data_IF_032157728001
#
_entry.id   IF_032157728001
#
_cell.length_a   1.000
_cell.length_b   1.000
_cell.length_c   1.000
_cell.angle_alpha   90.00
_cell.angle_beta   90.00
_cell.angle_gamma   90.00
#
_symmetry.space_group_name_H-M   'P 1'
#
loop_
_entity.id
_entity.type
_entity.pdbx_description
1 polymer ?
#
# COMPACT_ATOMS: atom_id res chain seq x y z
N UNK A 1 34.48 -54.05 -76.07
CA UNK A 1 34.79 -55.66 -75.48
C UNK A 1 35.81 -55.31 -73.94
N UNK A 2 35.62 -55.83 -73.20
CA UNK A 2 35.02 -56.84 -72.75
C UNK A 2 34.04 -56.74 -71.22
N UNK A 3 33.07 -57.68 -71.29
CA UNK A 3 32.40 -57.50 -69.97
C UNK A 3 32.90 -58.27 -68.88
N UNK A 4 32.09 -57.89 -67.43
CA UNK A 4 32.64 -58.90 -66.45
C UNK A 4 31.20 -58.47 -65.56
N UNK A 5 30.33 -59.70 -65.44
CA UNK A 5 28.63 -59.73 -64.28
C UNK A 5 29.63 -60.17 -62.92
N UNK A 6 28.78 -60.34 -62.13
CA UNK A 6 28.58 -60.72 -60.45
C UNK A 6 29.44 -60.07 -59.41
N UNK A 7 28.60 -60.11 -58.06
CA UNK A 7 27.55 -60.41 -57.94
C UNK A 7 26.97 -59.61 -56.76
N UNK A 8 25.57 -59.88 -55.90
CA UNK A 8 25.11 -59.57 -55.01
C UNK A 8 25.54 -60.65 -54.13
N UNK A 9 25.87 -60.07 -52.55
CA UNK A 9 25.99 -60.62 -51.41
C UNK A 9 24.91 -59.02 -50.65
N UNK A 10 23.87 -60.17 -50.12
CA UNK A 10 23.11 -59.37 -49.14
C UNK A 10 23.66 -58.91 -47.79
N UNK A 11 23.61 -57.89 -47.15
CA UNK A 11 23.36 -57.87 -45.86
C UNK A 11 21.94 -57.27 -45.33
N UNK A 12 21.33 -58.32 -44.90
CA UNK A 12 20.18 -57.68 -44.23
C UNK A 12 20.26 -56.62 -43.10
N UNK A 13 20.77 -55.48 -42.79
CA UNK A 13 20.69 -54.49 -41.56
C UNK A 13 19.41 -54.56 -41.13
N UNK A 14 19.05 -55.15 -40.09
CA UNK A 14 17.35 -54.83 -39.30
C UNK A 14 17.69 -53.68 -38.71
N UNK A 15 17.26 -52.38 -39.49
CA UNK A 15 17.04 -51.24 -38.55
C UNK A 15 15.93 -51.06 -37.39
N UNK A 16 16.64 -51.52 -36.21
CA UNK A 16 15.80 -51.05 -35.19
C UNK A 16 15.23 -49.98 -34.88
N UNK A 17 14.24 -49.48 -35.18
CA UNK A 17 13.25 -48.57 -34.90
C UNK A 17 14.03 -47.84 -33.41
N UNK A 18 14.98 -47.05 -33.13
CA UNK A 18 14.83 -46.43 -31.87
C UNK A 18 13.30 -45.48 -32.58
N UNK A 19 12.20 -45.77 -31.52
CA UNK A 19 11.40 -44.82 -31.11
C UNK A 19 11.93 -44.06 -29.87
N UNK A 20 12.52 -42.58 -30.40
CA UNK A 20 12.74 -42.06 -29.76
C UNK A 20 11.32 -41.15 -29.02
N UNK A 21 11.57 -41.74 -27.79
CA UNK A 21 10.42 -41.50 -26.86
C UNK A 21 11.17 -40.27 -26.40
N UNK A 22 10.65 -39.03 -27.28
CA UNK A 22 11.40 -37.82 -26.68
C UNK A 22 10.80 -37.14 -24.88
N UNK A 23 11.51 -37.28 -24.01
CA UNK A 23 11.05 -36.75 -23.06
C UNK A 23 10.88 -34.95 -23.56
N UNK A 24 9.59 -34.55 -23.74
CA UNK A 24 9.49 -32.92 -23.83
C UNK A 24 10.14 -32.56 -22.37
N UNK A 25 11.26 -32.20 -22.75
CA UNK A 25 11.81 -31.29 -21.48
C UNK A 25 10.71 -29.89 -21.26
N UNK A 26 10.32 -30.07 -19.99
CA UNK A 26 9.50 -29.25 -19.44
C UNK A 26 10.13 -27.61 -19.80
N UNK A 27 9.76 -26.71 -20.52
CA UNK A 27 10.08 -25.29 -20.92
C UNK A 27 10.21 -25.00 -19.73
N UNK A 28 11.35 -24.72 -18.48
CA UNK A 28 11.63 -24.07 -17.19
C UNK A 28 10.80 -22.92 -17.69
N UNK A 29 9.35 -22.87 -16.46
CA UNK A 29 8.42 -21.51 -16.36
C UNK A 29 9.59 -20.97 -15.72
N UNK A 30 9.24 -19.75 -16.16
CA UNK A 30 10.38 -18.54 -15.64
C UNK A 30 9.87 -17.58 -14.27
N UNK A 31 10.19 -17.50 -13.11
CA UNK A 31 9.51 -17.38 -11.51
C UNK A 31 9.60 -15.39 -12.23
N UNK A 32 9.34 -14.72 -11.92
CA UNK A 32 9.54 -13.72 -11.90
C UNK A 32 8.43 -12.56 -10.42
N UNK A 33 8.71 -11.67 -9.34
CA UNK A 33 8.11 -10.73 -8.78
C UNK A 33 8.01 -9.40 -9.25
N UNK A 34 7.00 -8.36 -9.28
CA UNK A 34 7.08 -7.31 -9.91
C UNK A 34 7.33 -6.55 -8.81
N UNK A 35 8.24 -5.53 -9.37
CA UNK A 35 8.56 -4.03 -8.24
C UNK A 35 7.53 -3.48 -7.66
N UNK A 36 6.19 -3.20 -8.43
CA UNK A 36 5.04 -2.63 -8.17
C UNK A 36 4.28 -3.28 -7.68
N UNK A 37 3.69 -3.35 -6.77
CA UNK A 37 2.75 -3.75 -5.86
C UNK A 37 1.07 -3.29 -6.18
N UNK A 38 -0.29 -4.32 -6.70
CA UNK A 38 -1.39 -4.49 -6.85
C UNK A 38 -2.18 -3.58 -5.41
N UNK A 39 -3.60 -3.28 -5.81
CA UNK A 39 -4.07 -2.36 -4.80
C UNK A 39 -5.55 -3.44 -4.82
N UNK A 40 -6.19 -3.29 -3.73
CA UNK A 40 -7.63 -3.72 -3.82
C UNK A 40 -8.02 -2.07 -3.64
N UNK A 41 -9.60 -2.01 -4.36
CA UNK A 41 -10.25 -1.00 -4.61
C UNK A 41 -12.14 -1.10 -4.74
N UNK A 42 -12.65 -1.19 -3.86
CA UNK A 42 -14.20 -2.21 -3.44
C UNK A 42 -14.29 -3.29 -3.72
N UNK A 43 -13.45 -4.46 -2.93
CA UNK A 43 -13.17 -5.65 -3.38
C UNK A 43 -13.01 -5.80 -4.96
N UNK A 44 -12.20 -5.11 -5.46
CA UNK A 44 -11.78 -5.47 -7.10
C UNK A 44 -9.76 -5.26 -7.15
N UNK A 45 -9.40 -5.88 -7.09
CA UNK A 45 -8.04 -6.39 -7.10
C UNK A 45 -7.30 -5.21 -8.39
N UNK A 46 -6.68 -4.33 -8.60
CA UNK A 46 -6.11 -3.45 -9.30
C UNK A 46 -4.59 -4.37 -9.76
N UNK A 47 -3.94 -4.43 -10.75
CA UNK A 47 -2.68 -4.92 -10.75
C UNK A 47 -1.83 -3.68 -11.94
N UNK A 48 -0.62 -3.35 -11.74
CA UNK A 48 0.49 -2.29 -12.53
C UNK A 48 0.06 -2.83 -13.69
N UNK A 49 -0.46 -2.52 -14.57
CA UNK A 49 -0.57 -2.51 -16.13
C UNK A 49 0.55 -2.94 -16.75
N UNK A 50 1.99 -2.09 -16.75
CA UNK A 50 3.01 -1.76 -17.50
C UNK A 50 4.31 -3.09 -17.41
N UNK A 51 4.01 -3.08 -16.07
CA UNK A 51 5.34 -4.23 -15.58
C UNK A 51 4.54 -5.88 -15.18
N UNK A 52 3.00 -5.81 -15.01
CA UNK A 52 2.57 -7.23 -15.37
C UNK A 52 2.64 -7.70 -17.25
N UNK A 53 2.11 -6.86 -17.76
CA UNK A 53 2.23 -6.78 -18.90
C UNK A 53 3.80 -7.35 -19.61
N UNK A 54 4.73 -6.51 -19.22
CA UNK A 54 6.11 -6.60 -19.29
C UNK A 54 6.58 -8.07 -18.79
N UNK A 55 6.15 -8.43 -17.79
CA UNK A 55 6.78 -9.81 -17.75
C UNK A 55 6.25 -10.98 -18.48
N UNK A 56 4.70 -10.87 -18.50
CA UNK A 56 4.34 -11.89 -19.42
C UNK A 56 4.87 -11.98 -20.72
N UNK A 57 5.80 -11.24 -21.57
CA UNK A 57 5.80 -10.60 -22.73
C UNK A 57 4.99 -9.95 -23.81
N UNK A 58 3.64 -9.34 -22.98
CA UNK A 58 3.00 -8.65 -23.66
C UNK A 58 3.16 -7.31 -23.74
N UNK A 59 2.78 -6.34 -24.51
CA UNK A 59 2.82 -4.89 -24.96
C UNK A 59 1.89 -3.96 -24.51
N UNK A 60 2.27 -2.61 -24.02
CA UNK A 60 1.11 -1.23 -23.61
C UNK A 60 1.44 -0.03 -24.64
N UNK A 61 0.77 -0.09 -25.54
CA UNK A 61 0.98 1.40 -26.37
C UNK A 61 0.13 2.32 -25.80
N UNK A 62 0.49 3.48 -26.03
CA UNK A 62 -0.41 4.66 -25.71
C UNK A 62 -0.85 5.25 -26.77
N UNK A 63 -1.96 5.71 -27.45
CA UNK A 63 -2.28 6.40 -28.54
C UNK A 63 -1.91 7.76 -28.51
N UNK A 64 -2.06 8.61 -29.55
CA UNK A 64 -1.96 9.79 -29.67
C UNK A 64 -3.77 10.55 -28.75
N UNK A 65 -4.55 9.46 -29.17
CA UNK A 65 -5.41 9.97 -27.88
C UNK A 65 -5.52 9.69 -26.55
N UNK A 66 -4.91 9.46 -25.94
CA UNK A 66 -4.65 8.63 -24.71
C UNK A 66 -5.25 7.28 -24.34
N UNK A 67 -5.85 6.88 -25.44
CA UNK A 67 -6.20 5.29 -25.13
C UNK A 67 -4.89 4.60 -24.72
N UNK A 68 -5.05 3.67 -24.31
CA UNK A 68 -4.19 2.24 -24.07
C UNK A 68 -4.52 1.35 -24.61
N UNK A 69 -3.44 0.47 -25.35
CA UNK A 69 -3.86 -0.62 -26.28
C UNK A 69 -2.89 -1.89 -25.18
N UNK A 70 -3.36 -3.00 -24.63
CA UNK A 70 -2.79 -4.01 -23.74
C UNK A 70 -2.66 -5.47 -25.05
N UNK A 71 -1.38 -5.69 -25.39
CA UNK A 71 -1.49 -6.43 -26.25
C UNK A 71 -1.02 -7.80 -25.92
N UNK A 72 -1.43 -9.01 -25.73
CA UNK A 72 -0.39 -10.24 -25.45
C UNK A 72 -1.52 -11.47 -26.18
N UNK A 73 -0.04 -12.34 -26.93
CA UNK A 73 -0.47 -13.29 -28.28
C UNK A 73 -1.01 -12.63 -29.00
N UNK A 74 -2.63 -12.99 -29.41
CA UNK A 74 -3.83 -12.66 -30.21
C UNK A 74 -4.45 -11.75 -30.17
N UNK A 75 -4.68 -11.27 -28.23
CA UNK A 75 -5.54 -10.49 -28.10
C UNK A 75 -5.06 -9.09 -27.80
N UNK A 76 -6.20 -8.30 -28.24
CA UNK A 76 -5.96 -7.34 -27.71
C UNK A 76 -6.55 -6.67 -27.00
N UNK A 77 -6.49 -5.43 -25.90
CA UNK A 77 -7.21 -4.80 -24.94
C UNK A 77 -7.56 -3.48 -24.97
N UNK A 78 -8.46 -2.56 -25.38
CA UNK A 78 -8.20 -1.01 -25.68
C UNK A 78 -9.10 -0.54 -24.07
N UNK A 79 -8.30 0.18 -23.49
CA UNK A 79 -8.60 0.66 -22.53
C UNK A 79 -8.77 2.79 -22.99
N UNK A 80 -9.51 2.66 -21.64
CA UNK A 80 -9.60 4.77 -21.51
C UNK A 80 -9.51 4.74 -19.98
N UNK A 81 -8.48 5.65 -19.66
CA UNK A 81 -8.23 5.70 -18.11
C UNK A 81 -9.89 6.29 -17.59
N UNK A 82 -10.60 5.86 -15.88
CA UNK A 82 -11.48 6.18 -15.96
C UNK A 82 -12.36 5.45 -16.64
N UNK A 83 -12.51 4.43 -17.67
CA UNK A 83 -13.54 4.22 -18.07
C UNK A 83 -14.31 2.77 -17.49
N UNK A 84 -15.55 2.39 -17.55
CA UNK A 84 -16.00 1.11 -16.85
C UNK A 84 -16.18 0.34 -18.18
N UNK A 85 -15.36 0.76 -19.22
CA UNK A 85 -15.78 0.05 -20.28
C UNK A 85 -14.18 -0.37 -21.20
N UNK A 86 -13.99 -1.83 -21.27
CA UNK A 86 -12.98 -1.72 -22.38
C UNK A 86 -13.51 -2.73 -23.61
N UNK A 87 -12.62 -2.35 -24.27
CA UNK A 87 -12.80 -3.29 -25.82
C UNK A 87 -11.46 -4.17 -25.78
N UNK A 88 -12.40 -5.80 -25.44
CA UNK A 88 -11.43 -6.89 -25.39
C UNK A 88 -12.20 -7.57 -27.44
N UNK A 89 -11.09 -7.52 -28.43
CA UNK A 89 -11.04 -7.85 -29.66
C UNK A 89 -12.04 -7.03 -30.00
N UNK A 90 -11.90 -6.03 -30.38
CA UNK A 90 -13.30 -4.88 -30.89
C UNK A 90 -14.44 -5.29 -30.15
N UNK A 91 -14.97 -6.13 -29.03
CA UNK A 91 -16.29 -6.61 -27.80
C UNK A 91 -15.71 -5.78 -26.61
N UNK A 92 -16.96 -4.62 -26.92
CA UNK A 92 -17.52 -3.61 -25.69
C UNK A 92 -17.58 -4.09 -24.21
N UNK A 93 -16.81 -4.21 -23.37
CA UNK A 93 -16.71 -5.25 -22.14
C UNK A 93 -17.29 -4.45 -20.96
N UNK A 94 -18.45 -4.82 -20.14
CA UNK A 94 -18.09 -3.47 -19.31
C UNK A 94 -17.23 -4.76 -17.72
N UNK A 95 -16.99 -3.07 -16.64
CA UNK A 95 -16.40 -4.31 -15.58
C UNK A 95 -16.35 -2.49 -14.44
N UNK A 96 -16.85 -3.24 -13.27
CA UNK A 96 -17.41 -2.14 -12.42
C UNK A 96 -16.29 -1.24 -11.57
N UNK A 97 -15.53 -1.41 -11.61
CA UNK A 97 -14.14 -0.94 -11.01
C UNK A 97 -13.16 -0.46 -12.41
N UNK A 98 -13.19 0.90 -13.08
CA UNK A 98 -12.63 0.99 -14.09
C UNK A 98 -10.63 0.76 -14.05
N UNK A 99 -10.22 0.82 -14.83
CA UNK A 99 -8.54 1.15 -15.18
C UNK A 99 -8.18 2.88 -14.32
N UNK A 100 -7.17 2.80 -13.47
CA UNK A 100 -7.17 4.09 -13.38
C UNK A 100 -5.72 4.57 -12.95
N UNK A 101 -5.55 5.53 -12.52
CA UNK A 101 -3.75 5.88 -12.51
C UNK A 101 -4.19 5.85 -10.75
N UNK A 102 -2.99 5.27 -10.30
CA UNK A 102 -2.96 5.58 -9.00
C UNK A 102 -1.57 5.33 -8.69
N UNK A 103 -0.76 6.54 -7.62
CA UNK A 103 0.74 6.70 -7.63
C UNK A 103 1.26 7.08 -8.82
N UNK A 104 0.81 7.39 -9.93
CA UNK A 104 1.44 7.63 -11.54
C UNK A 104 1.40 6.26 -11.90
N UNK A 105 0.99 4.93 -11.92
CA UNK A 105 0.91 4.05 -12.31
C UNK A 105 -0.57 3.81 -13.24
N UNK A 106 -0.72 3.16 -14.21
CA UNK A 106 -1.33 2.79 -14.62
C UNK A 106 -2.04 1.61 -14.04
N UNK A 107 -3.08 1.36 -13.21
CA UNK A 107 -3.34 0.19 -12.61
C UNK A 107 -4.91 -0.64 -13.39
N UNK A 108 -5.06 -1.34 -13.60
CA UNK A 108 -6.07 -2.49 -14.20
C UNK A 108 -6.65 -3.79 -13.89
N UNK A 109 -7.72 -3.69 -13.62
CA UNK A 109 -8.81 -4.51 -13.08
C UNK A 109 -7.45 -6.37 -13.26
N UNK A 110 -7.57 -7.16 -12.39
CA UNK A 110 -7.25 -8.70 -12.70
C UNK A 110 -8.13 -9.04 -13.45
N UNK A 111 -8.96 -8.84 -13.33
CA UNK A 111 -10.62 -9.76 -13.64
C UNK A 111 -10.54 -9.11 -15.34
N UNK A 112 -9.88 -7.84 -15.39
CA UNK A 112 -10.21 -7.51 -17.26
C UNK A 112 -8.75 -8.30 -17.87
N UNK A 113 -7.36 -8.55 -17.45
CA UNK A 113 -6.70 -9.50 -18.24
C UNK A 113 -6.73 -10.62 -18.37
N UNK A 114 -7.29 -11.37 -16.86
CA UNK A 114 -7.93 -13.02 -16.70
C UNK A 114 -8.88 -13.46 -17.97
N UNK A 115 -9.59 -12.09 -18.39
CA UNK A 115 -10.85 -12.66 -18.78
C UNK A 115 -10.32 -13.08 -20.24
N UNK A 116 -9.63 -11.41 -20.21
CA UNK A 116 -9.26 -11.32 -21.90
C UNK A 116 -7.88 -12.26 -22.45
N UNK A 117 -7.20 -12.34 -21.16
CA UNK A 117 -5.86 -13.25 -22.29
C UNK A 117 -5.58 -14.72 -21.47
N UNK A 118 -6.76 -15.25 -20.92
CA UNK A 118 -7.65 -17.02 -20.58
C UNK A 118 -6.68 -17.16 -19.68
N UNK A 119 -5.84 -15.86 -18.43
CA UNK A 119 -4.86 -16.37 -17.30
C UNK A 119 -5.26 -17.18 -16.26
N UNK A 120 -5.13 -18.03 -15.83
CA UNK A 120 -4.70 -18.94 -14.30
C UNK A 120 -4.21 -18.24 -13.43
N UNK A 121 -4.91 -17.81 -12.14
CA UNK A 121 -4.02 -17.11 -11.41
C UNK A 121 -4.08 -17.88 -9.75
N UNK A 122 -3.41 -18.04 -8.58
CA UNK A 122 -3.49 -18.36 -7.33
C UNK A 122 -3.18 -17.00 -6.68
N UNK A 123 -3.62 -17.39 -5.40
CA UNK A 123 -4.19 -16.05 -4.13
C UNK A 123 -3.13 -17.08 -3.12
N UNK A 124 -2.26 -16.25 -2.71
CA UNK A 124 -1.54 -16.17 -0.93
C UNK A 124 -1.99 -15.26 0.04
N UNK A 125 -2.48 -16.13 1.21
CA UNK A 125 -3.01 -14.84 1.95
C UNK A 125 -1.38 -15.34 3.20
N UNK A 126 -1.01 -14.04 3.90
CA UNK A 126 -0.22 -13.67 4.71
C UNK A 126 -1.71 -13.67 6.20
N UNK A 127 -0.76 -13.54 7.46
CA UNK A 127 -1.24 -13.81 8.43
C UNK A 127 -1.05 -12.52 8.96
N UNK A 128 -1.27 -11.89 9.78
CA UNK A 128 -1.50 -10.73 10.89
C UNK A 128 -0.88 -11.48 11.84
N UNK A 129 -0.38 -10.32 12.81
CA UNK A 129 0.38 -11.16 14.44
C UNK A 129 -0.73 -11.53 15.24
N UNK A 130 -1.87 -10.49 15.36
CA UNK A 130 -3.38 -10.51 15.68
C UNK A 130 -3.89 -11.98 14.97
N UNK A 131 -3.55 -12.65 14.07
CA UNK A 131 -3.96 -13.95 13.35
C UNK A 131 -5.18 -13.79 12.51
N UNK A 132 -5.13 -12.27 11.88
CA UNK A 132 -6.68 -12.22 10.64
C UNK A 132 -5.48 -12.08 9.66
N UNK A 133 -5.92 -12.39 8.47
CA UNK A 133 -5.67 -13.45 7.07
C UNK A 133 -6.23 -11.85 6.07
N UNK A 134 -5.15 -11.54 5.49
CA UNK A 134 -5.14 -10.08 4.07
C UNK A 134 -4.80 -11.15 2.98
N UNK A 135 -4.89 -10.65 2.26
CA UNK A 135 -4.80 -10.59 0.70
C UNK A 135 -3.19 -9.83 0.43
N UNK A 136 -1.90 -11.28 0.30
CA UNK A 136 -0.73 -10.76 0.12
C UNK A 136 -0.18 -10.88 -1.17
N UNK A 137 -0.33 -11.83 -1.98
CA UNK A 137 0.05 -11.51 -3.61
C UNK A 137 -0.95 -12.72 -4.37
N UNK A 138 -0.71 -12.24 -5.48
CA UNK A 138 -1.74 -13.05 -6.17
C UNK A 138 -0.10 -13.55 -7.07
N UNK A 139 -0.45 -14.58 -8.10
CA UNK A 139 0.61 -15.80 -8.85
C UNK A 139 -0.11 -15.38 -9.91
N UNK A 140 0.34 -14.83 -11.10
CA UNK A 140 -0.59 -15.09 -12.43
C UNK A 140 0.41 -16.27 -13.14
N UNK A 141 -0.43 -17.12 -13.67
CA UNK A 141 0.17 -18.50 -14.61
C UNK A 141 0.23 -17.88 -16.15
N UNK A 142 1.35 -18.12 -16.88
CA UNK A 142 1.41 -18.43 -18.26
C UNK A 142 1.75 -19.59 -18.61
N UNK A 143 1.97 -20.17 -19.64
CA UNK A 143 2.89 -21.22 -20.26
C UNK A 143 4.55 -21.02 -20.19
N UNK A 144 4.42 -20.24 -19.29
CA UNK A 144 6.38 -19.84 -20.01
C UNK A 144 6.48 -19.25 -18.84
N UNK A 145 5.24 -18.02 -18.10
CA UNK A 145 6.25 -17.40 -16.55
C UNK A 145 4.94 -17.44 -15.92
N UNK A 146 5.75 -17.92 -14.68
CA UNK A 146 4.89 -17.60 -13.63
C UNK A 146 5.18 -15.56 -12.64
N UNK A 147 4.38 -15.40 -12.56
CA UNK A 147 4.63 -13.33 -12.17
C UNK A 147 3.37 -13.77 -10.52
N UNK A 148 4.71 -12.86 -9.70
CA UNK A 148 4.28 -12.70 -8.64
C UNK A 148 3.80 -11.51 -7.96
N UNK A 149 2.83 -11.17 -7.82
CA UNK A 149 2.14 -9.64 -7.46
C UNK A 149 1.69 -9.16 -5.93
N UNK A 150 2.39 -8.27 -5.70
CA UNK A 150 2.37 -8.60 -3.85
C UNK A 150 0.85 -7.42 -4.21
N UNK A 151 0.55 -7.76 -3.26
CA UNK A 151 -1.06 -6.66 -3.36
C UNK A 151 -0.78 -5.98 -1.60
N UNK A 152 -1.16 -4.55 -1.56
CA UNK A 152 -1.33 -3.63 -0.56
C UNK A 152 -2.81 -3.55 -0.38
N UNK A 153 -3.19 -4.54 0.11
CA UNK A 153 -4.64 -4.35 0.56
C UNK A 153 -5.47 -3.60 1.70
N UNK A 154 -4.40 -2.58 2.24
CA UNK A 154 -4.61 -1.50 3.19
C UNK A 154 -5.49 -0.51 2.49
N UNK A 155 -4.28 -0.31 0.81
CA UNK A 155 -4.27 1.14 0.17
C UNK A 155 -6.00 1.75 0.34
N UNK A 156 -6.99 0.97 0.24
CA UNK A 156 -7.78 1.87 0.23
C UNK A 156 -8.27 2.67 1.20
N UNK A 157 -8.27 2.01 2.55
CA UNK A 157 -8.38 2.62 3.80
C UNK A 157 -7.34 3.83 3.80
N UNK A 158 -6.29 4.26 3.48
CA UNK A 158 -5.79 4.92 3.66
C UNK A 158 -5.51 6.10 2.41
N UNK A 159 -6.16 6.00 1.72
CA UNK A 159 -6.23 6.53 0.37
C UNK A 159 -5.67 8.11 0.47
N UNK A 160 -6.70 8.65 1.35
CA UNK A 160 -6.75 9.76 2.05
C UNK A 160 -5.48 10.43 2.39
N UNK A 161 -4.98 9.77 3.40
CA UNK A 161 -3.37 10.35 3.53
C UNK A 161 -2.42 10.34 2.42
N UNK A 162 -2.60 9.35 1.43
CA UNK A 162 -1.49 9.23 0.06
C UNK A 162 -2.17 9.88 -0.91
N UNK A 163 -3.26 11.02 -1.15
CA UNK A 163 -3.53 11.74 -1.96
C UNK A 163 -3.69 13.33 -0.80
N UNK A 164 -2.32 13.37 -0.68
CA UNK A 164 -2.38 14.79 -0.72
C UNK A 164 -1.32 15.72 0.53
N UNK A 165 -1.37 16.52 1.44
CA UNK A 165 -0.88 16.80 2.47
C UNK A 165 -1.73 16.43 3.54
N UNK A 166 -0.51 15.98 4.20
CA UNK A 166 -0.93 15.86 5.92
C UNK A 166 -0.24 15.84 6.25
N UNK A 167 -0.81 16.23 8.07
CA UNK A 167 -0.06 16.92 9.37
C UNK A 167 0.13 15.70 10.04
N UNK A 168 1.50 15.58 10.65
CA UNK A 168 1.76 14.28 11.32
C UNK A 168 1.49 15.09 13.08
N UNK A 169 1.22 13.89 13.71
CA UNK A 169 0.81 14.26 14.96
C UNK A 169 1.88 13.48 15.65
N UNK A 170 3.06 13.84 16.02
CA UNK A 170 4.26 13.34 16.64
C UNK A 170 4.68 13.02 17.75
N UNK A 171 3.60 13.33 18.89
CA UNK A 171 3.16 12.76 20.38
C UNK A 171 2.26 11.36 20.17
N UNK A 172 2.00 10.78 19.11
CA UNK A 172 1.19 9.32 18.79
C UNK A 172 1.55 8.67 17.96
N UNK A 173 2.78 8.64 17.43
CA UNK A 173 3.67 8.06 16.78
C UNK A 173 5.26 7.98 17.13
N UNK A 174 5.35 6.54 16.57
CA UNK A 174 6.92 6.02 16.53
C UNK A 174 7.72 6.51 14.99
N UNK A 175 9.04 7.07 14.57
CA UNK A 175 9.26 7.63 14.08
C UNK A 175 10.87 7.26 13.45
N UNK A 176 11.07 6.54 12.32
CA UNK A 176 12.50 6.34 12.17
C UNK A 176 12.73 6.79 10.78
N UNK A 177 14.00 6.80 10.16
CA UNK A 177 14.08 6.74 9.15
C UNK A 177 14.74 5.34 8.41
N UNK A 178 14.69 5.46 6.50
CA UNK A 178 14.39 4.36 6.23
C UNK A 178 15.27 2.89 6.50
N UNK A 179 16.78 3.06 7.46
CA UNK A 179 17.17 2.27 7.58
C UNK A 179 16.76 1.47 9.54
N UNK A 180 15.78 2.24 9.95
CA UNK A 180 15.22 1.71 10.82
C UNK A 180 15.51 2.55 12.09
N UNK A 181 16.57 3.61 11.73
CA UNK A 181 17.29 4.29 12.84
C UNK A 181 15.91 4.95 13.46
N UNK A 182 15.51 5.67 14.81
CA UNK A 182 14.71 6.21 15.61
C UNK A 182 14.99 7.81 15.05
N UNK A 183 13.76 8.83 14.84
CA UNK A 183 14.16 9.88 14.74
C UNK A 183 13.20 10.65 16.00
N UNK A 184 13.91 11.08 17.12
CA UNK A 184 13.85 11.89 17.99
C UNK A 184 13.37 13.58 18.15
N UNK A 185 13.84 14.01 17.08
CA UNK A 185 13.93 15.55 16.82
C UNK A 185 14.14 15.98 15.15
N UNK A 186 14.02 17.65 15.59
CA UNK A 186 14.26 17.96 13.52
C UNK A 186 12.81 17.61 12.80
N UNK A 187 11.21 17.41 13.97
CA UNK A 187 10.18 17.24 13.29
C UNK A 187 9.46 18.07 14.65
N UNK A 188 8.82 19.18 14.30
CA UNK A 188 8.13 19.92 15.32
C UNK A 188 6.54 18.96 14.94
N UNK A 189 5.71 18.98 16.29
CA UNK A 189 4.33 18.36 16.07
C UNK A 189 3.31 18.95 15.53
N UNK A 190 2.76 18.40 14.85
CA UNK A 190 1.62 18.60 13.66
C UNK A 190 2.56 19.10 12.35
N UNK A 191 3.58 18.57 12.19
CA UNK A 191 4.47 19.35 11.02
C UNK A 191 3.40 18.43 9.44
N UNK A 192 3.40 19.70 8.65
CA UNK A 192 3.22 18.76 7.18
C UNK A 192 4.05 18.18 6.45
N UNK A 193 3.80 16.94 6.17
CA UNK A 193 4.37 15.81 5.53
C UNK A 193 3.76 15.37 4.15
N UNK A 194 4.37 14.97 2.94
CA UNK A 194 4.22 14.24 2.03
C UNK A 194 3.70 12.93 2.13
N UNK A 195 2.64 11.99 2.37
CA UNK A 195 2.54 10.36 2.47
C UNK A 195 3.12 10.21 1.23
N UNK A 196 3.71 8.85 1.04
CA UNK A 196 4.26 8.33 -0.16
C UNK A 196 3.64 7.14 -0.31
N UNK A 197 3.59 6.26 0.40
CA UNK A 197 2.73 5.03 0.68
C UNK A 197 2.77 4.00 2.02
N UNK A 198 1.77 3.82 2.11
CA UNK A 198 0.84 3.19 3.45
C UNK A 198 1.17 1.60 3.29
N UNK A 199 1.61 0.95 3.96
CA UNK A 199 1.93 -0.29 3.83
C UNK A 199 2.06 -1.39 5.00
N UNK A 200 1.56 -2.25 5.46
CA UNK A 200 1.45 -3.48 6.32
C UNK A 200 2.86 -3.75 6.56
N UNK A 201 3.38 -3.20 7.79
CA UNK A 201 4.64 -4.04 8.46
C UNK A 201 4.49 -5.25 8.53
N UNK A 202 5.64 -6.33 7.90
CA UNK A 202 5.72 -7.59 7.85
C UNK A 202 6.05 -8.37 9.35
N UNK A 203 6.45 -7.60 9.99
CA UNK A 203 7.04 -8.21 11.09
C UNK A 203 6.30 -7.65 13.00
N UNK A 204 5.13 -7.57 12.14
CA UNK A 204 3.99 -6.83 13.22
C UNK A 204 2.68 -6.59 12.84
N UNK A 205 1.87 -5.96 13.83
CA UNK A 205 0.05 -5.66 13.27
C UNK A 205 0.58 -4.24 13.25
N UNK A 206 1.62 -3.38 13.34
CA UNK A 206 1.81 -2.09 12.76
C UNK A 206 2.18 -1.64 10.84
N UNK A 207 1.48 -0.56 10.83
CA UNK A 207 1.29 -0.06 9.81
C UNK A 207 2.67 0.92 9.48
N UNK A 208 3.14 1.01 8.35
CA UNK A 208 4.31 1.32 7.78
C UNK A 208 4.02 2.93 7.13
N UNK A 209 4.00 4.04 7.47
CA UNK A 209 3.57 4.88 6.53
C UNK A 209 4.55 5.92 5.88
N UNK A 210 5.18 5.60 4.74
CA UNK A 210 6.32 6.19 3.88
C UNK A 210 6.37 7.59 3.64
N UNK A 211 6.85 8.56 4.50
CA UNK A 211 6.89 9.53 4.14
C UNK A 211 7.68 10.82 3.60
N UNK A 212 7.46 11.96 3.38
CA UNK A 212 8.68 12.90 3.14
C UNK A 212 8.54 14.13 3.73
N UNK A 213 9.50 14.69 5.04
CA UNK A 213 9.80 16.01 5.47
C UNK A 213 10.99 16.83 5.29
N UNK A 214 10.59 18.01 4.68
CA UNK A 214 11.79 18.98 4.19
C UNK A 214 12.57 18.01 3.56
N UNK A 215 12.35 17.20 2.68
CA UNK A 215 13.21 16.39 1.91
C UNK A 215 13.85 15.01 2.17
N UNK A 216 13.53 14.81 3.65
CA UNK A 216 13.88 13.25 4.39
C UNK A 216 12.57 12.85 4.05
N UNK A 217 13.14 11.04 3.57
CA UNK A 217 12.45 10.17 3.70
C UNK A 217 12.46 9.40 5.27
N UNK A 218 11.07 9.03 5.82
CA UNK A 218 10.95 8.70 6.64
C UNK A 218 10.16 7.48 7.07
N UNK A 219 9.87 6.71 7.66
CA UNK A 219 9.03 5.88 8.17
C UNK A 219 8.09 5.90 9.60
N UNK A 220 6.43 6.26 9.59
CA UNK A 220 5.83 6.65 10.63
C UNK A 220 5.55 4.96 11.20
N UNK A 221 4.80 4.75 11.95
CA UNK A 221 4.77 3.53 12.70
C UNK A 221 3.44 4.11 13.35
N UNK A 222 2.71 3.18 13.08
CA UNK A 222 1.43 3.22 13.67
C UNK A 222 0.26 1.92 13.78
N UNK A 223 -0.31 1.91 14.79
CA UNK A 223 -1.28 0.31 15.10
C UNK A 223 -1.90 0.47 13.87
N UNK A 224 -2.26 -1.01 13.29
CA UNK A 224 -3.33 -1.28 12.47
C UNK A 224 -4.14 -1.44 13.28
N UNK A 225 -4.75 -0.63 13.84
CA UNK A 225 -6.74 -0.15 14.72
C UNK A 225 -7.44 0.25 13.65
N UNK A 226 -6.95 0.78 12.66
CA UNK A 226 -7.88 1.37 11.64
C UNK A 226 -8.18 2.94 11.72
N UNK A 227 -7.42 3.39 13.00
CA UNK A 227 -7.41 4.50 13.63
C UNK A 227 -6.47 5.54 12.72
N UNK A 228 -6.56 6.68 12.50
CA UNK A 228 -5.75 7.66 11.21
C UNK A 228 -5.09 8.82 12.60
N UNK A 229 -4.90 8.12 13.76
CA UNK A 229 -5.03 9.11 14.71
C UNK A 229 -3.99 9.94 14.64
N UNK A 230 -2.60 9.48 14.16
CA UNK A 230 -1.38 10.01 14.29
C UNK A 230 -1.26 11.05 13.26
N UNK A 231 -2.48 11.30 12.17
CA UNK A 231 -2.44 11.74 11.33
C UNK A 231 -4.07 12.87 10.81
N UNK A 232 -3.89 13.89 10.58
CA UNK A 232 -4.65 14.65 9.90
C UNK A 232 -4.79 15.22 8.38
N UNK A 233 -5.80 14.63 7.93
CA UNK A 233 -5.64 14.85 5.95
C UNK A 233 -6.42 16.02 6.33
N UNK A 234 -6.91 17.31 6.85
CA UNK A 234 -6.89 18.46 7.00
C UNK A 234 -6.20 19.58 8.31
N UNK A 235 -5.59 20.33 7.54
CA UNK A 235 -4.78 21.28 8.07
C UNK A 235 -5.75 21.97 9.71
N UNK A 236 -5.08 21.12 10.80
CA UNK A 236 -5.56 21.57 12.05
C UNK A 236 -5.61 23.45 12.05
N UNK A 237 -4.65 23.87 11.75
CA UNK A 237 -4.09 24.98 11.75
C UNK A 237 -5.42 25.95 10.91
N UNK A 238 -6.25 24.97 10.07
CA UNK A 238 -7.40 25.79 9.24
C UNK A 238 -8.72 25.59 10.18
N UNK A 239 -8.87 24.54 11.14
CA UNK A 239 -9.90 24.55 12.05
C UNK A 239 -9.98 24.46 13.14
N UNK A 240 -8.99 24.59 13.83
CA UNK A 240 -8.90 26.02 15.33
C UNK A 240 -8.43 27.60 15.11
N UNK A 241 -9.19 27.84 15.58
CA UNK A 241 -8.82 29.19 15.99
C UNK A 241 -7.83 29.59 17.02
N UNK A 242 -7.12 29.34 17.28
CA UNK A 242 -5.83 29.23 18.22
C UNK A 242 -5.14 30.61 18.00
N UNK A 243 -4.52 30.97 18.68
CA UNK A 243 -3.37 32.07 18.91
C UNK A 243 -1.53 31.69 18.56
N UNK A 244 -1.19 32.68 17.76
CA UNK A 244 0.02 31.70 17.42
C UNK A 244 1.07 31.66 18.44
N UNK A 245 0.62 32.00 19.52
CA UNK A 245 1.57 31.60 21.15
C UNK A 245 1.15 30.37 21.34
N UNK A 246 -0.14 30.22 21.49
CA UNK A 246 -0.75 28.21 21.33
C UNK A 246 -0.30 28.04 20.74
N UNK A 247 -0.30 28.51 19.60
CA UNK A 247 0.25 27.11 18.01
C UNK A 247 1.79 26.80 18.37
N UNK A 248 2.78 28.01 18.81
CA UNK A 248 3.88 27.69 19.34
C UNK A 248 4.11 26.71 19.95
N UNK A 249 3.29 26.82 20.98
CA UNK A 249 3.21 26.00 22.73
C UNK A 249 2.94 24.83 21.72
N UNK A 250 1.87 23.79 21.31
CA UNK A 250 1.07 23.15 20.54
C UNK A 250 2.61 22.35 19.55
N UNK A 251 3.43 23.08 18.71
CA UNK A 251 4.06 22.64 17.88
C UNK A 251 5.37 22.23 18.68
N UNK A 252 5.43 22.49 19.97
CA UNK A 252 6.78 22.61 20.87
C UNK A 252 6.28 21.34 21.60
N UNK A 253 5.12 20.99 21.91
CA UNK A 253 4.46 20.05 22.77
C UNK A 253 4.91 20.35 24.29
N UNK A 254 4.60 21.57 24.61
CA UNK A 254 4.71 22.03 25.61
C UNK A 254 3.05 22.80 26.30
N UNK A 255 2.58 23.03 27.35
CA UNK A 255 0.88 23.53 27.81
C UNK A 255 1.43 24.38 28.66
N UNK A 256 0.39 25.35 28.82
CA UNK A 256 0.87 26.56 29.91
C UNK A 256 -0.90 26.78 30.19
N UNK A 257 -1.13 27.11 31.75
CA UNK A 257 -2.57 27.43 32.05
C UNK A 257 -3.15 28.63 31.52
N UNK A 258 -4.57 28.07 30.95
CA UNK A 258 -5.33 28.81 30.30
C UNK A 258 -5.39 27.86 29.03
N UNK A 259 -5.13 27.36 28.76
CA UNK A 259 -4.85 26.51 27.57
C UNK A 259 -6.27 25.69 27.81
N UNK A 260 -6.80 25.40 26.50
CA UNK A 260 -7.98 24.36 27.04
C UNK A 260 -7.76 22.77 26.46
N UNK A 261 -8.58 22.28 26.96
CA UNK A 261 -8.57 20.63 26.81
C UNK A 261 -8.31 20.30 25.09
N UNK A 262 -8.59 20.85 24.50
CA UNK A 262 -8.29 21.07 23.01
C UNK A 262 -7.05 21.05 22.14
N UNK A 263 -6.54 22.47 23.20
CA UNK A 263 -5.32 22.58 22.56
C UNK A 263 -4.01 21.85 23.83
N UNK A 264 -4.37 21.30 24.83
CA UNK A 264 -3.69 20.40 25.44
C UNK A 264 -3.38 19.17 25.12
N UNK A 265 -4.52 18.64 24.24
CA UNK A 265 -5.03 17.40 23.80
C UNK A 265 -4.04 17.30 22.54
N UNK A 266 -4.11 18.73 21.62
CA UNK A 266 -3.15 18.42 20.59
C UNK A 266 -1.37 18.58 20.57
N UNK A 267 -1.19 18.98 21.95
CA UNK A 267 0.28 19.48 22.06
C UNK A 267 0.24 17.99 22.91
N UNK A 268 -0.05 17.32 23.75
CA UNK A 268 0.69 16.49 24.61
C UNK A 268 -0.05 15.17 24.06
N UNK A 269 -1.32 14.90 23.54
CA UNK A 269 -1.44 13.20 22.83
C UNK A 269 -2.74 13.20 23.69
N UNK A 270 -2.97 11.98 23.46
CA UNK A 270 -4.01 11.32 24.53
C UNK A 270 -3.46 10.90 25.65
N UNK A 271 -4.36 11.17 26.61
CA UNK A 271 -4.15 10.82 27.87
C UNK A 271 -4.76 9.29 28.75
N UNK A 272 -3.50 8.70 29.43
CA UNK A 272 -4.09 7.46 29.77
C UNK A 272 -5.50 7.13 30.41
N UNK A 273 -6.10 8.47 31.15
CA UNK A 273 -7.09 7.89 32.33
C UNK A 273 -7.65 9.44 32.49
N UNK A 274 -8.87 9.39 32.24
CA UNK A 274 -9.86 10.81 32.69
C UNK A 274 -11.02 10.61 33.38
N UNK A 275 -10.98 11.74 34.16
CA UNK A 275 -12.41 11.71 35.24
C UNK A 275 -13.04 13.65 34.95
N UNK A 276 -14.62 13.34 35.13
CA UNK A 276 -15.13 14.53 34.97
C UNK A 276 -16.01 14.78 35.65
N UNK A 277 -16.24 15.39 36.47
CA UNK A 277 -17.70 15.89 37.52
C UNK A 277 -18.06 16.97 36.95
N UNK A 278 -19.11 17.12 36.85
CA UNK A 278 -20.04 18.17 36.77
C UNK A 278 -20.83 18.71 37.66
N UNK A 279 -20.96 19.69 38.23
CA UNK A 279 -21.52 20.65 39.18
C UNK A 279 -22.54 22.07 38.80
N UNK A 280 -23.47 21.83 39.79
CA UNK A 280 -24.44 23.94 39.08
C UNK A 280 -23.66 24.67 38.56
N UNK A 281 -22.39 24.68 38.82
CA UNK A 281 -21.35 25.84 38.96
C UNK A 281 -20.56 25.35 38.14
N UNK A 282 -20.39 24.18 37.60
CA UNK A 282 -18.95 24.25 36.82
C UNK A 282 -18.52 22.63 36.33
N UNK A 283 -18.01 22.25 35.82
CA UNK A 283 -17.04 21.13 35.13
C UNK A 283 -15.71 21.00 35.35
N UNK A 284 -15.46 20.19 36.20
CA UNK A 284 -14.11 19.87 36.52
C UNK A 284 -13.86 18.34 35.93
N UNK A 285 -12.84 18.48 35.33
CA UNK A 285 -12.29 17.40 34.68
C UNK A 285 -10.46 17.30 35.13
N UNK A 286 -10.07 15.92 34.92
CA UNK A 286 -8.22 15.49 35.46
C UNK A 286 -8.27 14.63 34.60
N UNK A 287 -7.30 14.86 33.87
CA UNK A 287 -5.98 13.85 33.09
C UNK A 287 -5.34 13.39 33.36
N UNK A 288 -4.48 12.56 33.57
CA UNK A 288 -3.41 11.60 33.77
C UNK A 288 -3.11 10.84 32.62
N UNK A 289 -1.65 10.91 32.76
CA UNK A 289 -0.56 10.75 31.77
C UNK A 289 0.60 9.96 32.55
N UNK A 290 0.47 8.88 32.30
CA UNK A 290 1.35 7.73 33.14
C UNK A 290 2.42 7.32 32.15
N UNK A 291 3.56 7.11 33.02
CA UNK A 291 4.99 6.86 32.33
C UNK A 291 4.88 5.29 32.72
N UNK A 292 5.94 4.44 32.12
CA UNK A 292 6.04 3.02 32.02
C UNK A 292 7.22 3.26 32.95
N UNK A 293 7.73 4.05 33.78
CA UNK A 293 8.65 3.70 35.70
C UNK A 293 7.59 4.24 36.47
N UNK A 294 6.11 4.26 36.24
CA UNK A 294 5.21 4.38 37.66
C UNK A 294 4.87 6.14 37.19
N UNK A 295 5.34 7.01 37.15
CA UNK A 295 5.42 8.74 36.88
C UNK A 295 4.37 8.62 36.57
N UNK A 296 3.40 9.39 36.89
CA UNK A 296 2.52 10.31 36.16
C UNK A 296 2.19 11.76 36.62
N UNK A 297 1.85 12.62 35.19
CA UNK A 297 1.63 14.13 35.02
C UNK A 297 0.08 13.74 35.39
N UNK A 298 -0.61 14.94 35.94
CA UNK A 298 -1.85 15.06 35.96
C UNK A 298 -2.38 16.57 36.03
N UNK A 299 -2.70 16.44 34.83
CA UNK A 299 -3.69 17.59 34.63
C UNK A 299 -4.72 18.31 35.26
N UNK A 300 -5.12 19.45 35.49
CA UNK A 300 -6.50 19.65 35.91
C UNK A 300 -7.23 20.74 35.32
N UNK A 301 -8.37 20.56 35.42
CA UNK A 301 -9.38 21.60 34.08
C UNK A 301 -10.33 21.85 34.68
N UNK A 302 -10.87 23.26 34.88
CA UNK A 302 -12.29 23.59 35.05
C UNK A 302 -12.76 24.44 33.43
N UNK A 303 -14.31 23.83 33.55
CA UNK A 303 -15.01 24.47 32.30
C UNK A 303 -13.71 24.12 31.31
N UNK A 304 -13.42 23.17 30.91
CA UNK A 304 -12.61 22.98 29.75
C UNK A 304 -10.82 23.73 29.79
N UNK A 305 -10.51 24.36 30.59
CA UNK A 305 -9.48 25.21 30.59
C UNK A 305 -8.18 24.86 31.49
N UNK A 306 -7.23 24.61 31.14
CA UNK A 306 -6.07 24.10 32.05
C UNK A 306 -6.05 25.09 33.02
N UNK A 307 -5.94 24.60 34.92
CA UNK A 307 -6.18 25.74 35.86
C UNK A 307 -4.72 25.03 36.69
N UNK A 308 -4.61 24.03 36.32
CA UNK A 308 -3.09 23.19 37.76
C UNK A 308 -2.87 21.64 36.87
N UNK A 309 -1.24 21.74 37.37
CA UNK A 309 -0.39 20.39 36.75
C UNK A 309 0.42 20.51 38.04
N UNK A 310 0.43 18.76 37.91
CA UNK A 310 1.62 18.20 39.05
C UNK A 310 2.24 16.90 38.60
N UNK A 311 3.32 16.69 38.88
CA UNK A 311 3.94 15.18 39.10
C UNK A 311 4.10 14.35 40.15
#
# INVERSE_FOLDING_TARGET
>A
MKKFIFSIIGVLIVCSSLVFNGVVSAEDTTSSVLNGSGVIIKNTTLIPAAEFMKAIGGQVVINEKKEITLSYLSTNILIQVNSKYAKINNVKTFFNIPSQIIDGKLMIPLQLVKSAFKLDYSVNYGTTYLGGQYLESIVVNTDKVSVTIMINDIYERFQDLIVGKAWLWTTNVYIEDLSGNPIYDGIDNLAEVDVTAVKRNEDSDYINVYLIHKGRNLVAIIKDDGSKISFFVKSPFKRYKFSQKQWNEIKQTTISIGMTEEMVYLSWGPFTRQSTDTYGWGTSSMWVYEYDDGLADYLFFYDGVLTSMSE
#
